data_IF_809688789249
#
_entry.id   IF_809688789249
#
_cell.length_a   1.000
_cell.length_b   1.000
_cell.length_c   1.000
_cell.angle_alpha   90.00
_cell.angle_beta   90.00
_cell.angle_gamma   90.00
#
_symmetry.space_group_name_H-M   'P 1'
#
loop_
_entity.id
_entity.type
_entity.pdbx_description
1 polymer ?
#
# COMPACT_ATOMS: atom_id res chain seq x y z
N UNK A 1 -5.76 21.93 11.96
CA UNK A 1 -4.81 21.25 12.74
C UNK A 1 -3.36 22.10 13.38
N UNK A 2 -2.80 22.50 14.60
CA UNK A 2 -1.94 22.95 14.56
C UNK A 2 -0.39 22.06 13.73
N UNK A 3 0.04 23.28 13.06
CA UNK A 3 1.77 22.40 12.40
C UNK A 3 2.81 22.72 13.76
N UNK A 4 3.08 21.63 13.88
CA UNK A 4 4.28 21.35 15.10
C UNK A 4 5.35 20.92 14.73
N UNK A 5 6.29 21.83 14.83
CA UNK A 5 7.73 21.61 14.08
C UNK A 5 8.05 19.63 14.89
N UNK A 6 8.61 18.92 13.96
CA UNK A 6 8.72 17.24 14.78
C UNK A 6 10.16 17.26 15.27
N UNK A 7 9.92 17.33 16.48
CA UNK A 7 11.26 16.85 17.75
C UNK A 7 11.17 15.88 17.68
N UNK A 8 12.56 15.17 16.60
CA UNK A 8 12.48 13.37 16.56
C UNK A 8 12.77 12.57 17.99
N UNK A 9 13.91 13.94 18.84
CA UNK A 9 14.17 13.22 19.95
C UNK A 9 13.29 13.21 20.58
N UNK A 10 12.36 14.16 21.32
CA UNK A 10 11.29 14.28 22.51
C UNK A 10 10.27 13.75 21.87
N UNK A 11 9.46 14.17 20.73
CA UNK A 11 7.96 13.90 20.66
C UNK A 11 7.73 12.21 20.55
N UNK A 12 6.64 11.76 21.32
CA UNK A 12 6.26 10.64 21.43
C UNK A 12 5.77 10.44 20.20
N UNK A 13 5.34 8.70 19.44
CA UNK A 13 4.83 8.59 18.67
C UNK A 13 3.39 8.51 18.88
N UNK A 14 2.24 8.96 18.72
CA UNK A 14 0.99 8.84 18.92
C UNK A 14 0.56 7.92 18.23
N UNK A 15 -0.38 7.06 18.32
CA UNK A 15 -1.57 6.94 17.34
C UNK A 15 -1.93 7.43 16.23
N UNK A 16 -2.18 7.11 14.90
CA UNK A 16 -2.54 8.40 13.87
C UNK A 16 -1.60 9.00 13.96
N UNK A 17 -0.41 9.61 14.29
CA UNK A 17 0.48 11.11 13.87
C UNK A 17 0.74 10.80 12.68
N UNK A 18 0.64 12.08 11.73
CA UNK A 18 0.73 12.39 10.49
C UNK A 18 2.03 13.33 10.87
N UNK A 19 3.28 13.10 9.97
CA UNK A 19 4.21 14.24 10.03
C UNK A 19 4.29 14.12 8.50
N UNK A 20 4.28 15.94 8.05
CA UNK A 20 4.47 15.95 6.52
C UNK A 20 6.06 16.33 6.13
N UNK A 21 6.28 16.15 5.49
CA UNK A 21 7.90 16.49 5.41
C UNK A 21 8.30 16.99 3.83
N UNK A 22 8.41 17.86 3.06
CA UNK A 22 8.95 18.32 1.72
C UNK A 22 10.11 17.27 1.54
N UNK A 23 10.22 16.92 0.07
CA UNK A 23 11.28 16.33 -0.81
C UNK A 23 12.56 17.27 -0.19
N UNK A 24 13.01 16.29 -0.05
CA UNK A 24 14.87 16.74 0.22
C UNK A 24 14.91 16.13 1.74
N UNK A 25 14.07 17.04 2.85
CA UNK A 25 13.91 17.28 3.77
C UNK A 25 14.24 16.43 5.05
N UNK A 26 15.03 14.71 4.70
CA UNK A 26 15.16 13.83 5.45
C UNK A 26 14.14 13.05 6.25
N UNK A 27 13.22 13.06 5.28
CA UNK A 27 12.13 11.61 5.44
C UNK A 27 12.56 10.83 6.00
N UNK A 28 13.44 9.92 5.00
CA UNK A 28 13.69 8.51 5.41
C UNK A 28 14.83 8.36 6.86
N UNK A 29 15.18 9.51 6.91
CA UNK A 29 16.29 9.56 8.25
C UNK A 29 15.36 10.06 9.21
N UNK A 30 14.33 10.76 9.14
CA UNK A 30 13.17 10.61 10.61
C UNK A 30 12.80 9.26 10.91
N UNK A 31 12.24 8.75 9.86
CA UNK A 31 11.51 7.34 9.81
C UNK A 31 12.81 6.24 10.84
N UNK A 32 13.97 6.54 10.29
CA UNK A 32 15.11 5.59 10.95
C UNK A 32 15.32 5.74 12.13
N UNK A 33 15.57 7.32 12.70
CA UNK A 33 15.82 7.79 13.92
C UNK A 33 14.27 7.71 14.52
N UNK A 34 13.49 7.87 14.33
CA UNK A 34 12.08 7.76 15.18
C UNK A 34 12.22 5.92 15.87
N UNK A 35 12.14 5.53 14.50
CA UNK A 35 12.12 3.83 15.04
C UNK A 35 13.53 3.20 15.70
N UNK A 36 14.67 3.70 15.47
CA UNK A 36 15.63 3.19 16.50
C UNK A 36 15.44 3.62 17.99
N UNK A 37 14.52 5.13 17.87
CA UNK A 37 14.53 5.59 19.67
C UNK A 37 13.90 4.76 20.22
N UNK A 38 12.41 4.30 19.49
CA UNK A 38 11.54 3.08 20.24
C UNK A 38 12.17 2.24 20.82
N UNK A 39 12.96 1.24 19.37
CA UNK A 39 13.80 0.43 19.98
C UNK A 39 14.88 0.43 21.51
N UNK A 40 15.45 1.21 21.42
CA UNK A 40 16.07 1.84 22.25
C UNK A 40 15.57 1.76 23.69
N UNK A 41 14.51 2.87 23.79
CA UNK A 41 13.71 3.43 24.71
C UNK A 41 12.77 2.36 25.18
N UNK A 42 12.24 1.73 24.67
CA UNK A 42 10.87 0.95 24.73
C UNK A 42 11.08 -0.54 24.56
N UNK A 43 11.29 -1.11 26.33
CA UNK A 43 11.77 -2.21 26.59
C UNK A 43 10.64 -3.58 26.24
N UNK A 44 9.29 -2.95 26.03
CA UNK A 44 8.40 -3.66 25.13
C UNK A 44 8.32 -4.20 23.77
N UNK A 45 9.07 -3.19 22.83
CA UNK A 45 9.38 -3.72 21.43
C UNK A 45 9.82 -3.94 20.82
N UNK A 46 9.55 -5.26 20.36
CA UNK A 46 10.76 -6.00 19.27
C UNK A 46 10.77 -5.72 17.76
N UNK A 47 11.85 -5.61 17.50
CA UNK A 47 11.79 -5.40 15.95
C UNK A 47 10.71 -6.16 14.77
N UNK A 48 10.56 -7.42 15.77
CA UNK A 48 9.56 -8.47 14.54
C UNK A 48 7.93 -7.88 14.72
N UNK A 49 7.83 -6.40 15.84
CA UNK A 49 6.84 -6.35 15.73
C UNK A 49 6.45 -4.63 15.09
N UNK A 50 7.31 -4.57 14.52
CA UNK A 50 7.35 -3.26 13.73
C UNK A 50 7.13 -3.62 12.17
N UNK A 51 6.07 -2.17 11.77
CA UNK A 51 5.89 -2.59 10.14
C UNK A 51 6.21 -1.26 9.77
N UNK A 52 7.25 -1.66 8.93
CA UNK A 52 7.34 -0.13 8.26
C UNK A 52 7.21 -0.45 6.64
N UNK A 53 6.17 0.70 5.77
CA UNK A 53 5.77 0.19 4.70
C UNK A 53 6.15 1.23 3.99
N UNK A 54 6.43 0.88 2.28
CA UNK A 54 6.34 2.18 1.28
C UNK A 54 6.03 2.29 0.24
N UNK A 55 6.00 2.39 -0.63
CA UNK A 55 5.68 2.64 -1.86
C UNK A 55 6.66 1.73 -2.91
N UNK A 56 7.68 1.90 -3.14
CA UNK A 56 8.67 1.15 -3.94
C UNK A 56 9.12 -0.43 -2.99
N UNK A 57 9.71 -1.17 -3.73
CA UNK A 57 10.46 -2.10 -3.29
C UNK A 57 12.57 -1.24 -3.17
N UNK A 58 12.70 -0.96 -3.88
CA UNK A 58 13.88 0.17 -4.32
C UNK A 58 13.72 1.09 -2.90
N UNK A 59 12.82 2.20 -2.44
CA UNK A 59 12.32 2.39 -1.08
C UNK A 59 12.84 1.63 -0.32
N UNK A 60 12.04 0.45 0.26
CA UNK A 60 11.67 -0.59 1.11
C UNK A 60 13.04 -0.86 1.89
N UNK A 61 13.98 -1.43 0.05
CA UNK A 61 15.31 -1.99 0.43
C UNK A 61 16.54 -0.68 1.71
N UNK A 62 15.91 0.00 0.86
CA UNK A 62 16.89 1.64 1.08
C UNK A 62 16.45 1.95 2.71
N UNK A 63 15.71 1.91 2.68
CA UNK A 63 14.80 1.77 4.14
C UNK A 63 15.33 1.17 5.38
N UNK A 64 15.70 0.02 4.77
CA UNK A 64 15.99 -0.83 5.53
C UNK A 64 17.21 -0.67 5.68
N UNK A 65 18.09 -0.65 4.70
CA UNK A 65 19.21 -0.46 4.78
C UNK A 65 19.92 1.06 5.78
N UNK A 66 18.94 1.74 5.82
CA UNK A 66 18.97 3.14 6.82
C UNK A 66 18.75 2.59 7.85
N UNK A 67 17.87 2.21 8.56
CA UNK A 67 17.36 1.86 9.65
C UNK A 67 18.52 0.72 10.12
N UNK A 68 19.01 0.11 9.48
CA UNK A 68 20.14 -0.82 9.86
C UNK A 68 21.21 -0.46 10.20
N UNK A 69 21.64 0.54 9.69
CA UNK A 69 22.67 1.59 9.61
C UNK A 69 22.99 2.52 10.98
N UNK A 70 21.33 2.84 10.84
CA UNK A 70 21.17 3.89 12.15
C UNK A 70 20.87 3.29 13.35
N UNK A 71 20.67 2.12 13.41
CA UNK A 71 21.01 1.23 14.81
C UNK A 71 22.16 0.78 15.64
N UNK A 72 22.83 0.24 13.87
CA UNK A 72 24.43 0.20 14.53
C UNK A 72 25.06 1.44 15.31
N UNK A 73 25.03 2.66 14.19
CA UNK A 73 25.73 3.72 14.24
C UNK A 73 25.68 4.05 16.39
N UNK A 74 24.30 4.40 16.30
CA UNK A 74 23.45 4.60 16.96
C UNK A 74 24.04 3.59 18.59
N UNK A 75 24.33 2.98 18.18
CA UNK A 75 24.73 1.65 19.18
C UNK A 75 26.61 1.52 19.81
N UNK A 76 26.80 1.98 18.61
CA UNK A 76 28.35 2.42 18.94
C UNK A 76 28.75 3.27 19.52
N UNK A 77 28.23 4.59 19.20
CA UNK A 77 27.71 6.15 20.23
C UNK A 77 27.48 5.91 21.29
N UNK A 78 26.31 5.26 22.08
CA UNK A 78 26.25 4.77 23.18
C UNK A 78 27.20 4.15 23.85
N UNK A 79 27.99 2.86 23.44
CA UNK A 79 28.98 2.48 23.70
C UNK A 79 30.45 3.17 24.08
N UNK A 80 30.69 4.22 23.34
CA UNK A 80 31.60 5.05 23.46
C UNK A 80 31.54 5.81 24.34
N UNK A 81 30.02 6.27 24.75
CA UNK A 81 29.71 7.85 26.01
C UNK A 81 29.89 8.34 24.85
N UNK A 82 30.06 9.14 23.66
CA UNK A 82 30.27 9.99 22.96
C UNK A 82 29.08 9.89 21.74
N UNK A 83 28.12 11.02 21.56
CA UNK A 83 27.18 11.29 19.95
C UNK A 83 28.28 11.97 18.96
N UNK A 84 28.23 11.74 17.67
CA UNK A 84 28.68 12.54 17.19
C UNK A 84 28.14 14.01 16.69
N UNK A 85 28.33 14.94 16.49
CA UNK A 85 28.08 16.17 16.41
C UNK A 85 26.54 16.63 15.83
N UNK A 86 26.48 15.97 14.78
CA UNK A 86 25.27 16.19 13.79
C UNK A 86 24.53 14.85 14.04
N UNK A 87 24.64 13.88 15.42
CA UNK A 87 23.51 13.22 15.41
C UNK A 87 22.73 13.60 16.84
N UNK A 88 21.94 14.02 16.27
CA UNK A 88 20.68 14.55 17.49
C UNK A 88 20.10 13.98 18.14
N UNK A 89 19.87 12.13 17.79
CA UNK A 89 19.24 10.86 18.33
C UNK A 89 20.42 10.41 19.61
N UNK A 90 21.37 9.92 19.09
CA UNK A 90 22.44 9.58 20.28
C UNK A 90 22.74 10.85 21.20
N UNK A 91 22.65 11.65 21.12
CA UNK A 91 23.11 12.90 21.97
C UNK A 91 21.53 13.27 23.14
N UNK A 92 20.72 13.13 22.62
CA UNK A 92 19.65 13.17 23.35
C UNK A 92 19.45 11.75 24.15
N UNK A 93 19.62 10.79 23.47
CA UNK A 93 19.44 9.24 24.49
C UNK A 93 20.35 9.39 25.42
N UNK A 94 21.86 9.54 25.04
CA UNK A 94 22.80 9.65 26.34
C UNK A 94 22.83 10.77 27.22
N UNK A 95 21.93 12.06 26.82
CA UNK A 95 21.53 12.86 28.17
C UNK A 95 20.24 12.62 28.45
N UNK A 96 19.53 12.18 27.74
CA UNK A 96 18.03 11.97 28.73
C UNK A 96 17.88 10.71 29.28
N UNK A 97 18.64 9.54 28.76
CA UNK A 97 18.78 8.18 29.54
C UNK A 97 20.32 7.59 30.44
N UNK A 98 21.18 9.14 30.81
CA UNK A 98 22.20 8.42 31.33
C UNK A 98 22.50 6.71 31.85
N UNK A 99 21.12 6.73 32.76
CA UNK A 99 21.25 5.73 33.64
C UNK A 99 21.19 4.16 33.09
N UNK A 100 20.34 3.76 31.77
CA UNK A 100 19.84 3.61 31.27
C UNK A 100 20.72 3.20 29.76
N UNK A 101 21.78 3.67 29.65
CA UNK A 101 23.00 3.21 28.23
C UNK A 101 23.14 1.58 27.91
N UNK A 102 23.51 1.01 29.05
CA UNK A 102 23.57 -0.42 28.92
C UNK A 102 22.16 -1.05 28.04
N UNK A 103 21.18 -0.85 29.13
CA UNK A 103 19.69 -1.72 28.54
C UNK A 103 19.99 -1.05 27.04
N UNK A 104 19.37 -0.15 26.60
CA UNK A 104 19.85 0.54 25.52
C UNK A 104 20.28 -0.23 24.34
N UNK A 105 21.61 -0.12 24.67
CA UNK A 105 22.16 -1.44 23.92
C UNK A 105 22.21 -2.76 23.30
N UNK A 106 21.91 -3.20 24.74
CA UNK A 106 21.17 -4.46 24.77
C UNK A 106 20.07 -4.66 23.81
N UNK A 107 19.00 -3.58 24.10
CA UNK A 107 17.97 -3.65 23.04
C UNK A 107 18.27 -3.49 21.27
N UNK A 108 19.22 -2.42 21.15
CA UNK A 108 19.32 -2.06 19.66
C UNK A 108 20.23 -3.26 18.96
N UNK A 109 21.23 -4.17 20.32
CA UNK A 109 21.75 -5.27 19.94
C UNK A 109 20.94 -6.65 19.19
N UNK A 110 19.82 -6.69 20.19
CA UNK A 110 18.84 -7.78 19.66
C UNK A 110 17.97 -7.88 19.16
N UNK A 111 17.62 -6.36 18.51
CA UNK A 111 16.51 -5.33 17.35
C UNK A 111 18.13 -6.01 16.03
N UNK A 112 18.59 -5.54 16.41
CA UNK A 112 20.42 -5.93 14.70
C UNK A 112 19.97 -7.27 14.63
N UNK A 113 20.20 -8.33 15.52
CA UNK A 113 20.11 -9.69 15.91
C UNK A 113 19.36 -10.26 15.29
N UNK A 114 17.85 -9.73 15.49
CA UNK A 114 16.43 -10.05 15.01
C UNK A 114 15.75 -9.59 13.90
N UNK A 115 16.78 -8.61 12.69
CA UNK A 115 16.84 -7.38 12.20
C UNK A 115 16.09 -7.99 10.87
N UNK A 116 16.04 -9.53 9.82
CA UNK A 116 15.70 -10.09 8.86
C UNK A 116 14.34 -10.23 10.02
N UNK A 117 13.54 -10.37 10.70
CA UNK A 117 12.23 -10.63 11.49
C UNK A 117 11.37 -9.23 11.02
N UNK A 118 11.76 -8.28 10.86
CA UNK A 118 11.24 -6.92 10.49
C UNK A 118 10.37 -6.67 9.23
N UNK A 119 9.35 -6.73 9.38
CA UNK A 119 8.48 -6.33 8.30
C UNK A 119 8.30 -4.56 7.72
N UNK A 120 9.84 -4.47 6.97
CA UNK A 120 10.09 -3.34 6.28
C UNK A 120 9.82 -3.50 4.86
N UNK A 121 8.64 -3.21 4.48
CA UNK A 121 8.37 -3.52 2.84
C UNK A 121 7.30 -2.61 2.04
N UNK A 122 6.96 -3.24 0.90
CA UNK A 122 5.96 -2.00 0.15
C UNK A 122 4.17 -2.58 0.82
N UNK A 123 3.80 -1.57 0.27
CA UNK A 123 2.21 -2.07 1.19
C UNK A 123 1.68 -3.23 -0.10
N UNK A 124 1.83 -3.54 -1.06
CA UNK A 124 1.40 -4.81 -1.77
C UNK A 124 1.88 -6.08 -0.98
N UNK A 125 3.44 -6.10 -0.58
CA UNK A 125 3.66 -7.43 0.55
C UNK A 125 3.17 -7.35 1.78
N UNK A 126 2.61 -6.52 2.58
CA UNK A 126 1.65 -6.11 3.41
C UNK A 126 0.69 -6.95 3.07
N UNK A 127 -0.25 -6.61 2.07
CA UNK A 127 -1.55 -7.19 1.23
C UNK A 127 -1.61 -8.04 1.50
N UNK A 128 -0.10 -8.73 0.87
CA UNK A 128 0.18 -10.37 -0.01
C UNK A 128 0.28 -10.88 1.23
N UNK A 129 0.95 -10.42 2.52
CA UNK A 129 0.89 -10.96 3.91
C UNK A 129 -0.47 -11.43 4.56
N UNK A 130 -1.24 -10.41 4.46
CA UNK A 130 -2.31 -10.15 5.07
C UNK A 130 -3.80 -11.81 4.53
N UNK A 131 -3.35 -11.63 3.61
CA UNK A 131 -4.17 -12.49 2.64
C UNK A 131 -3.69 -13.72 3.60
N UNK A 132 -2.55 -13.86 3.55
CA UNK A 132 -1.87 -15.74 3.46
C UNK A 132 -2.76 -15.61 4.59
N UNK A 133 -2.40 -14.65 5.83
CA UNK A 133 -2.79 -14.78 7.14
C UNK A 133 -4.09 -14.80 7.23
N UNK A 134 -5.16 -14.64 6.11
CA UNK A 134 -6.31 -15.00 6.09
C UNK A 134 -6.76 -16.32 5.56
N UNK A 135 -5.71 -17.13 4.94
CA UNK A 135 -5.54 -18.31 4.62
C UNK A 135 -6.22 -18.22 2.92
N UNK A 136 -6.01 -17.15 2.12
CA UNK A 136 -6.32 -17.11 0.87
C UNK A 136 -4.95 -17.57 0.23
N UNK A 137 -5.39 -18.26 -0.93
CA UNK A 137 -4.30 -18.95 -1.51
C UNK A 137 -3.97 -17.65 -2.37
N UNK A 138 -2.52 -17.23 -2.96
CA UNK A 138 -2.17 -16.11 -4.00
C UNK A 138 -1.35 -17.21 -5.03
N UNK A 139 -1.59 -18.01 -5.63
CA UNK A 139 -0.95 -18.49 -6.86
C UNK A 139 -0.39 -17.13 -8.07
N UNK A 140 0.79 -16.80 -8.55
CA UNK A 140 1.24 -16.20 -9.25
C UNK A 140 1.25 -14.48 -8.97
N UNK A 141 1.34 -14.14 -7.42
CA UNK A 141 1.77 -13.20 -7.38
C UNK A 141 2.68 -12.91 -7.28
N UNK A 142 3.23 -11.66 -8.21
CA UNK A 142 4.40 -10.89 -8.30
C UNK A 142 5.04 -11.28 -9.78
N UNK A 143 4.13 -12.23 -10.03
CA UNK A 143 4.70 -12.56 -12.03
C UNK A 143 4.50 -11.16 -12.90
N UNK A 144 4.34 -11.63 -14.11
CA UNK A 144 4.27 -10.25 -14.94
C UNK A 144 2.69 -10.05 -14.91
N UNK A 145 2.29 -8.86 -14.65
CA UNK A 145 1.00 -8.34 -14.79
C UNK A 145 0.52 -8.26 -16.37
N UNK A 146 -0.54 -9.65 -16.47
CA UNK A 146 -1.21 -9.91 -17.34
C UNK A 146 -2.47 -9.28 -17.95
N UNK A 147 -2.80 -8.47 -17.13
CA UNK A 147 -4.12 -7.66 -16.98
C UNK A 147 -4.70 -6.85 -18.49
N UNK A 148 -3.51 -6.31 -18.75
CA UNK A 148 -3.79 -5.49 -20.20
C UNK A 148 -3.90 -6.23 -21.48
N UNK A 149 -3.30 -7.54 -21.24
CA UNK A 149 -3.43 -8.47 -22.74
C UNK A 149 -4.55 -9.28 -22.11
N UNK A 150 -5.15 -9.85 -20.65
CA UNK A 150 -6.48 -10.54 -20.88
C UNK A 150 -7.65 -9.37 -21.04
N UNK A 151 -7.84 -8.06 -20.94
CA UNK A 151 -8.30 -7.00 -21.21
C UNK A 151 -8.74 -7.02 -22.58
N UNK A 152 -7.87 -7.28 -23.48
CA UNK A 152 -7.46 -7.12 -25.07
C UNK A 152 -8.70 -8.17 -25.61
N UNK A 153 -8.01 -9.54 -25.24
CA UNK A 153 -8.44 -10.54 -25.54
C UNK A 153 -10.10 -10.64 -24.95
N UNK A 154 -10.29 -10.60 -24.15
CA UNK A 154 -12.06 -10.28 -23.06
C UNK A 154 -12.77 -9.49 -24.56
N UNK A 155 -12.43 -8.26 -24.22
CA UNK A 155 -13.09 -7.17 -24.89
C UNK A 155 -13.26 -7.73 -26.26
N UNK A 156 -12.10 -7.75 -27.44
CA UNK A 156 -12.19 -9.05 -28.55
C UNK A 156 -13.13 -9.95 -28.83
N UNK A 157 -13.09 -10.80 -28.03
CA UNK A 157 -13.85 -11.90 -27.86
C UNK A 157 -15.60 -11.56 -27.69
N UNK A 158 -15.71 -10.32 -26.85
CA UNK A 158 -16.97 -10.08 -26.61
C UNK A 158 -17.36 -9.27 -27.57
N UNK A 159 -17.04 -8.50 -28.59
CA UNK A 159 -17.09 -7.61 -29.63
C UNK A 159 -17.87 -8.40 -30.85
N UNK A 160 -16.64 -9.52 -30.73
CA UNK A 160 -16.78 -10.72 -32.07
C UNK A 160 -17.82 -11.16 -31.97
N UNK A 161 -18.34 -11.83 -30.53
CA UNK A 161 -19.57 -12.82 -30.32
C UNK A 161 -20.75 -11.77 -30.59
N UNK A 162 -20.92 -10.84 -29.94
CA UNK A 162 -21.86 -10.20 -30.70
C UNK A 162 -22.18 -9.87 -32.08
N UNK A 163 -21.02 -9.58 -32.73
CA UNK A 163 -21.30 -9.73 -34.53
C UNK A 163 -21.96 -10.73 -35.05
N UNK A 164 -21.10 -12.00 -34.33
CA UNK A 164 -21.90 -13.28 -34.51
C UNK A 164 -23.38 -13.40 -34.61
N UNK A 165 -23.58 -12.96 -33.24
CA UNK A 165 -24.88 -12.89 -32.54
C UNK A 165 -26.22 -12.26 -33.58
N UNK A 166 -25.65 -11.29 -34.56
CA UNK A 166 -26.08 -10.46 -35.29
C UNK A 166 -26.87 -8.77 -34.84
N UNK A 167 -25.88 -8.58 -33.50
CA UNK A 167 -25.99 -7.61 -33.00
C UNK A 167 -25.05 -6.47 -33.51
N UNK A 168 -25.68 -5.08 -34.01
CA UNK A 168 -24.45 -3.59 -34.41
C UNK A 168 -23.84 -3.24 -33.65
N UNK A 169 -22.58 -3.48 -33.54
CA UNK A 169 -21.31 -3.72 -32.76
C UNK A 169 -20.35 -1.96 -33.71
N UNK A 170 -20.44 -2.07 -34.81
CA UNK A 170 -19.98 -0.79 -35.38
C UNK A 170 -19.85 0.62 -35.27
N UNK A 171 -20.30 0.82 -33.70
CA UNK A 171 -20.20 2.27 -32.99
C UNK A 171 -19.29 1.94 -32.08
N UNK A 172 -18.97 0.31 -31.51
CA UNK A 172 -18.04 -0.03 -30.31
C UNK A 172 -16.33 0.22 -30.96
N UNK A 173 -15.54 1.03 -30.77
CA UNK A 173 -14.09 0.75 -30.61
C UNK A 173 -13.78 -0.13 -29.70
N UNK A 174 -12.83 -1.07 -29.92
CA UNK A 174 -12.40 -1.92 -28.90
C UNK A 174 -11.43 -1.23 -28.18
N UNK A 175 -10.68 -0.72 -28.42
CA UNK A 175 -9.34 0.31 -27.77
C UNK A 175 -9.94 0.75 -26.63
N UNK A 176 -11.17 2.03 -26.89
CA UNK A 176 -12.03 2.59 -26.26
C UNK A 176 -12.65 1.90 -24.86
N UNK A 177 -13.12 0.60 -25.22
CA UNK A 177 -13.85 -0.66 -24.16
C UNK A 177 -12.66 -0.82 -23.52
N UNK A 178 -11.42 -1.38 -24.03
CA UNK A 178 -10.26 -1.59 -23.29
C UNK A 178 -9.98 -1.17 -22.29
N UNK A 179 -10.15 0.36 -22.32
CA UNK A 179 -8.99 1.75 -21.88
C UNK A 179 -10.15 1.62 -20.33
N UNK A 180 -11.73 1.63 -20.86
CA UNK A 180 -12.54 1.34 -19.58
C UNK A 180 -12.47 0.82 -19.06
N UNK A 181 -12.51 -0.83 -18.92
CA UNK A 181 -12.13 -1.88 -18.71
C UNK A 181 -11.40 -1.66 -17.96
N UNK A 182 -9.73 -1.40 -18.30
CA UNK A 182 -8.93 -0.93 -17.78
C UNK A 182 -8.78 0.00 -16.67
N UNK A 183 -9.41 0.88 -16.97
CA UNK A 183 -9.74 1.95 -15.59
C UNK A 183 -10.16 1.54 -14.41
N UNK A 184 -12.07 0.52 -15.03
CA UNK A 184 -12.52 0.31 -13.49
C UNK A 184 -11.63 -0.99 -12.94
N UNK A 185 -11.08 -1.82 -13.70
CA UNK A 185 -9.96 -2.55 -13.15
C UNK A 185 -8.83 -2.27 -12.02
N UNK A 186 -8.60 -1.01 -12.85
CA UNK A 186 -7.50 -0.18 -11.88
C UNK A 186 -7.72 0.70 -10.23
N UNK A 187 -9.21 0.78 -10.49
CA UNK A 187 -9.72 1.42 -9.16
C UNK A 187 -10.83 0.81 -8.74
N UNK A 188 -10.80 -0.71 -8.23
CA UNK A 188 -11.84 -1.33 -7.79
C UNK A 188 -12.68 -0.72 -6.67
N UNK A 189 -12.84 0.23 -6.04
CA UNK A 189 -13.36 0.96 -5.46
C UNK A 189 -14.71 2.34 -6.37
N UNK A 190 -14.10 2.03 -7.74
CA UNK A 190 -15.12 3.42 -8.59
C UNK A 190 -15.90 2.60 -9.04
N UNK A 191 -16.94 2.95 -9.36
CA UNK A 191 -18.50 2.44 -9.62
C UNK A 191 -18.36 3.48 -10.89
N UNK A 192 -18.46 3.09 -12.05
CA UNK A 192 -19.14 3.37 -13.83
C UNK A 192 -20.16 4.01 -13.29
N UNK A 193 -19.94 5.45 -13.65
CA UNK A 193 -21.62 5.96 -13.34
C UNK A 193 -21.56 7.08 -14.90
N UNK A 194 -23.03 6.74 -15.26
CA UNK A 194 -22.90 8.12 -16.52
C UNK A 194 -24.16 8.75 -16.17
N UNK A 195 -24.56 10.32 -15.94
CA UNK A 195 -24.74 10.81 -16.33
C UNK A 195 -26.25 11.30 -16.95
N UNK A 196 -27.05 10.67 -16.60
CA UNK A 196 -28.40 10.72 -17.86
C UNK A 196 -28.80 11.94 -17.87
N UNK A 197 -28.31 13.04 -17.93
CA UNK A 197 -28.57 14.04 -18.24
C UNK A 197 -27.69 14.43 -19.64
N UNK A 198 -26.50 14.09 -19.34
CA UNK A 198 -25.54 14.36 -20.56
C UNK A 198 -25.31 13.52 -21.38
N UNK A 199 -25.69 13.74 -22.71
CA UNK A 199 -25.46 12.86 -23.66
C UNK A 199 -23.94 12.79 -24.58
N UNK A 200 -23.54 11.95 -24.17
CA UNK A 200 -21.57 11.55 -24.69
C UNK A 200 -21.77 11.69 -26.12
N UNK A 201 -22.53 11.94 -27.00
CA UNK A 201 -22.76 11.86 -28.71
C UNK A 201 -22.76 13.26 -28.61
N UNK A 202 -23.97 14.33 -28.30
CA UNK A 202 -23.83 15.39 -28.33
C UNK A 202 -24.12 16.17 -27.17
N UNK A 203 -23.94 16.94 -26.48
CA UNK A 203 -24.10 17.65 -25.69
C UNK A 203 -25.06 18.78 -25.88
N UNK A 204 -25.59 19.42 -27.17
CA UNK A 204 -26.60 20.23 -27.45
C UNK A 204 -28.00 19.66 -27.23
N UNK A 205 -28.17 18.29 -27.92
CA UNK A 205 -29.09 17.77 -28.09
C UNK A 205 -29.73 16.44 -26.95
N UNK A 206 -30.44 16.62 -26.15
CA UNK A 206 -31.28 15.01 -25.41
C UNK A 206 -30.86 13.58 -26.42
N UNK A 207 -30.36 12.64 -24.79
CA UNK A 207 -30.34 11.41 -25.65
C UNK A 207 -31.47 10.79 -26.30
N UNK A 208 -31.60 10.59 -27.32
CA UNK A 208 -32.11 9.60 -28.17
C UNK A 208 -32.85 8.34 -27.60
N UNK A 209 -33.87 7.86 -28.02
CA UNK A 209 -34.29 6.64 -27.38
C UNK A 209 -33.00 5.16 -27.91
N UNK A 210 -32.77 5.35 -28.91
CA UNK A 210 -31.71 4.39 -29.73
C UNK A 210 -30.35 4.37 -29.16
N UNK A 211 -29.89 5.89 -29.00
CA UNK A 211 -28.63 6.29 -28.33
C UNK A 211 -28.50 5.57 -26.68
N UNK A 212 -29.33 5.41 -26.05
CA UNK A 212 -30.10 5.39 -24.44
C UNK A 212 -29.93 3.50 -24.19
N UNK A 213 -30.70 3.02 -25.63
CA UNK A 213 -30.56 1.99 -25.60
C UNK A 213 -29.26 1.28 -26.17
N UNK A 214 -28.26 1.65 -26.86
CA UNK A 214 -26.83 1.44 -27.22
C UNK A 214 -26.24 2.06 -26.20
N UNK A 215 -25.97 2.60 -25.59
CA UNK A 215 -25.11 3.38 -23.94
C UNK A 215 -25.55 1.49 -23.19
N UNK A 216 -26.76 1.71 -22.73
CA UNK A 216 -27.09 0.36 -21.81
C UNK A 216 -26.34 -0.85 -22.02
N UNK A 217 -26.63 -1.35 -23.53
CA UNK A 217 -26.12 -2.54 -23.93
C UNK A 217 -24.56 -2.56 -23.56
N UNK A 218 -24.27 -1.03 -24.16
CA UNK A 218 -22.83 -0.96 -24.00
C UNK A 218 -22.12 -1.51 -22.77
N UNK A 219 -22.88 -0.84 -21.98
CA UNK A 219 -22.73 -0.77 -20.74
C UNK A 219 -22.44 -2.22 -19.93
N UNK A 220 -23.68 -2.71 -20.22
CA UNK A 220 -23.53 -4.25 -19.81
C UNK A 220 -22.42 -5.06 -20.37
N UNK A 221 -21.37 -4.68 -21.88
CA UNK A 221 -20.99 -5.31 -22.27
C UNK A 221 -19.51 -4.77 -21.43
N UNK A 222 -19.32 -3.80 -20.62
CA UNK A 222 -18.11 -3.39 -20.14
C UNK A 222 -18.20 -4.23 -18.69
N UNK A 223 -19.18 -4.40 -18.57
CA UNK A 223 -19.28 -5.00 -16.92
C UNK A 223 -19.41 -6.52 -17.18
N UNK A 224 -19.67 -6.77 -18.58
CA UNK A 224 -19.14 -8.82 -18.77
C UNK A 224 -17.86 -8.90 -18.78
N UNK A 225 -17.52 -7.77 -19.27
CA UNK A 225 -16.28 -7.33 -19.50
C UNK A 225 -14.92 -7.80 -18.46
N UNK A 226 -15.43 -7.07 -17.25
CA UNK A 226 -15.06 -6.67 -16.48
C UNK A 226 -14.87 -8.40 -15.44
N UNK A 227 -16.04 -8.45 -15.04
CA UNK A 227 -15.90 -9.88 -14.16
C UNK A 227 -15.70 -10.93 -15.21
N UNK A 228 -15.17 -11.16 -16.82
CA UNK A 228 -14.63 -11.77 -17.32
C UNK A 228 -13.30 -11.99 -16.85
N UNK A 229 -13.08 -10.93 -17.15
CA UNK A 229 -11.01 -10.65 -16.87
C UNK A 229 -11.11 -10.90 -15.63
N UNK A 230 -11.66 -10.37 -14.81
CA UNK A 230 -11.59 -10.78 -13.46
C UNK A 230 -11.51 -12.23 -12.71
N UNK A 231 -12.21 -13.27 -13.34
CA UNK A 231 -12.25 -14.66 -13.63
C UNK A 231 -10.89 -15.01 -14.16
N UNK A 232 -10.53 -14.71 -15.24
CA UNK A 232 -9.43 -14.92 -15.88
C UNK A 232 -8.20 -14.73 -15.30
N UNK A 233 -8.12 -13.61 -14.80
CA UNK A 233 -6.64 -13.22 -13.84
C UNK A 233 -6.82 -13.41 -12.49
N UNK A 234 -8.19 -14.53 -11.83
CA UNK A 234 -8.18 -14.78 -10.28
C UNK A 234 -7.16 -15.58 -9.77
N UNK A 235 -6.14 -16.37 -10.53
CA UNK A 235 -4.78 -16.93 -10.25
C UNK A 235 -3.23 -16.18 -10.14
N UNK A 236 -3.91 -14.76 -11.01
CA UNK A 236 -2.89 -13.80 -11.78
C UNK A 236 -3.37 -12.54 -11.16
N UNK A 237 -3.69 -12.14 -9.58
CA UNK A 237 -4.17 -10.79 -9.40
C UNK A 237 -3.41 -9.50 -9.85
N UNK A 238 -3.73 -8.45 -10.15
CA UNK A 238 -3.14 -7.22 -10.17
C UNK A 238 -3.04 -6.95 -8.86
N UNK A 239 -2.19 -5.73 -8.84
CA UNK A 239 -1.87 -5.09 -7.39
C UNK A 239 -3.15 -4.53 -7.09
N UNK A 240 -4.04 -4.16 -7.15
CA UNK A 240 -5.60 -3.19 -7.18
C UNK A 240 -6.10 -4.38 -6.49
N UNK A 241 -5.94 -5.22 -7.18
CA UNK A 241 -6.68 -6.59 -6.49
C UNK A 241 -6.49 -7.18 -5.09
N UNK A 242 -5.19 -7.03 -4.71
CA UNK A 242 -4.71 -7.12 -3.94
C UNK A 242 -4.96 -6.38 -2.51
N UNK A 243 -4.96 -5.26 -3.06
CA UNK A 243 -5.24 -4.33 -1.92
C UNK A 243 -6.49 -4.41 -2.22
N UNK A 244 -7.51 -4.48 -2.64
CA UNK A 244 -9.37 -4.70 -2.64
C UNK A 244 -9.32 -5.79 -1.53
N UNK A 245 -8.67 -7.24 -2.14
CA UNK A 245 -8.76 -8.66 -1.22
C UNK A 245 -8.06 -8.00 -0.15
N UNK A 246 -7.43 -7.41 0.59
CA UNK A 246 -6.34 -7.17 1.57
C UNK A 246 -7.83 -6.45 2.65
N UNK A 247 -8.31 -5.51 1.83
CA UNK A 247 -9.09 -4.15 2.65
C UNK A 247 -10.55 -5.43 2.53
N UNK A 248 -10.73 -6.31 1.70
CA UNK A 248 -12.47 -6.51 2.02
C UNK A 248 -12.04 -7.37 3.26
N UNK A 249 -10.86 -8.16 3.47
CA UNK A 249 -10.66 -9.10 4.97
C UNK A 249 -10.40 -8.44 6.01
N UNK A 250 -10.06 -7.19 6.09
CA UNK A 250 -9.61 -6.38 7.01
C UNK A 250 -10.94 -5.43 7.68
N UNK A 251 -11.36 -5.22 6.71
CA UNK A 251 -12.92 -5.01 6.64
C UNK A 251 -14.16 -5.77 7.21
N UNK A 252 -13.79 -7.19 6.74
CA UNK A 252 -15.11 -8.24 7.08
C UNK A 252 -15.38 -8.45 8.72
N UNK A 253 -15.88 -7.64 9.02
CA UNK A 253 -16.38 -8.01 10.89
C UNK A 253 -16.77 -9.17 11.50
N UNK A 254 -17.21 -10.37 10.06
CA UNK A 254 -17.27 -11.63 10.68
C UNK A 254 -15.71 -12.24 10.91
N UNK A 255 -14.92 -11.71 10.56
CA UNK A 255 -13.31 -12.51 10.62
C UNK A 255 -12.81 -11.21 12.34
N UNK A 256 -13.29 -10.68 12.95
CA UNK A 256 -12.67 -9.98 13.87
C UNK A 256 -11.69 -11.00 14.53
N UNK A 257 -11.80 -12.19 14.75
CA UNK A 257 -10.84 -12.48 15.77
C UNK A 257 -9.11 -12.70 14.78
N UNK A 258 -9.52 -12.78 13.38
CA UNK A 258 -8.20 -12.54 12.48
C UNK A 258 -7.73 -11.74 12.24
N UNK A 259 -8.31 -9.81 12.38
CA UNK A 259 -8.38 -8.74 12.10
C UNK A 259 -7.32 -8.74 13.28
N UNK A 260 -8.12 -9.23 14.85
CA UNK A 260 -7.07 -8.99 15.91
C UNK A 260 -6.03 -9.27 16.44
N UNK A 261 -5.68 -10.91 16.10
CA UNK A 261 -4.90 -11.42 15.48
C UNK A 261 -3.48 -10.56 14.66
N UNK A 262 -4.08 -10.27 13.65
CA UNK A 262 -3.51 -9.64 12.36
C UNK A 262 -2.70 -8.27 13.09
N UNK A 263 -3.30 -7.34 14.06
CA UNK A 263 -3.49 -6.08 14.60
C UNK A 263 -2.04 -6.32 15.99
N UNK A 264 -2.47 -7.09 16.34
CA UNK A 264 -1.37 -8.15 17.95
C UNK A 264 -0.55 -8.24 17.13
N UNK A 265 -0.05 -8.28 16.02
CA UNK A 265 1.35 -9.16 15.95
C UNK A 265 2.33 -7.29 15.72
N UNK A 266 1.56 -6.49 15.42
CA UNK A 266 2.06 -4.90 15.32
C UNK A 266 2.05 -4.00 16.04
N UNK A 267 3.09 -3.62 17.06
CA UNK A 267 2.60 -2.88 17.79
C UNK A 267 3.31 -1.27 17.67
N UNK A 268 4.15 -1.63 16.80
CA UNK A 268 4.33 -0.26 15.60
C UNK A 268 4.28 -0.17 14.10
N UNK A 269 3.43 0.39 13.78
CA UNK A 269 3.69 0.91 12.50
C UNK A 269 4.04 2.36 11.61
N UNK A 270 4.66 2.43 11.20
CA UNK A 270 5.03 3.83 9.81
C UNK A 270 4.69 3.02 8.71
N UNK A 271 4.36 4.49 8.18
CA UNK A 271 3.40 4.43 6.32
C UNK A 271 4.71 5.54 5.67
N UNK A 272 5.58 5.20 5.27
CA UNK A 272 6.45 6.20 4.17
C UNK A 272 5.58 6.39 2.98
N UNK A 273 5.73 7.78 2.72
CA UNK A 273 4.86 7.93 1.30
C UNK A 273 3.54 8.38 1.57
N UNK A 274 2.90 8.35 2.78
CA UNK A 274 1.24 7.91 2.94
C UNK A 274 0.62 8.70 2.14
N UNK A 275 0.95 9.72 1.16
CA UNK A 275 0.05 10.71 0.33
C UNK A 275 -0.07 10.16 -1.26
N UNK A 276 0.92 8.97 -1.35
CA UNK A 276 0.41 7.71 -2.27
C UNK A 276 -0.50 6.80 -2.48
N UNK A 277 -0.69 6.84 -0.79
CA UNK A 277 -1.71 5.15 -0.66
C UNK A 277 -3.14 6.20 -0.71
N UNK A 278 -3.54 6.57 -1.62
CA UNK A 278 -5.33 6.90 -1.99
C UNK A 278 -6.06 6.00 -1.85
#
# INVERSE_FOLDING_TARGET
MSNIELDLAQQPILNGMVAEASAGTGKTYSVAALLVRELATDENLRISEVLVTTFTRTAAAELRDRIRGAANNTCDQLRSGKANKDDVMASHLLATYPNDVDAMIRRLQRALVEFDSATISTIHSVCTKVLHLAGVSLSGVGEEDITGRVVAEVVNDAIVSRAVAGVDVSRVSPDRMAEVVAKLLADPFTEPWLDPSQNPFDETQPLSAEDQQFLDEYLQMIFECKDRVQEATLNHPSFNDLLKRAHDVVTDSSRAALIEDIRSRFKLAIVDEAQDTD
#
